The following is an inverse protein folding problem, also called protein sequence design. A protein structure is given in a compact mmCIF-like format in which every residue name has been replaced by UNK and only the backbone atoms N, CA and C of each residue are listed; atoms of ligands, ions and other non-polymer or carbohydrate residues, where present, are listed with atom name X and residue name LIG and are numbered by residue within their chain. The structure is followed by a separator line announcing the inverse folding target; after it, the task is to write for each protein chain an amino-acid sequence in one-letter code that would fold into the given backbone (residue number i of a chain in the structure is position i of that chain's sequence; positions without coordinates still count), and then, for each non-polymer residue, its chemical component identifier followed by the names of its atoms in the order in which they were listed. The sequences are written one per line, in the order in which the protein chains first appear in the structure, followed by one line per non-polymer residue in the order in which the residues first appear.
data_IF_098977916713
#
_entry.id   IF_098977916713
#
_cell.length_a   1.000
_cell.length_b   1.000
_cell.length_c   1.000
_cell.angle_alpha   90.00
_cell.angle_beta   90.00
_cell.angle_gamma   90.00
#
_symmetry.space_group_name_H-M   'P 1'
#
loop_
_entity.id
_entity.type
_entity.pdbx_description
1 polymer ?
#
# COMPACT_ATOMS: atom_id res chain seq x y z
N UNK A 1 4.61 104.05 41.03
CA UNK A 1 4.22 103.31 39.89
C UNK A 1 5.07 101.90 39.66
N UNK A 2 6.48 102.26 39.76
CA UNK A 2 7.19 101.08 39.29
C UNK A 2 7.91 99.68 39.97
N UNK A 3 7.16 99.73 41.16
CA UNK A 3 7.20 98.79 42.30
C UNK A 3 6.02 97.78 42.20
N UNK A 4 4.81 98.11 41.64
CA UNK A 4 3.58 96.93 41.11
C UNK A 4 3.80 95.95 39.73
N UNK A 5 4.96 96.78 38.78
CA UNK A 5 5.20 96.22 37.96
C UNK A 5 5.97 94.82 37.72
N UNK A 6 6.95 95.21 39.03
CA UNK A 6 7.80 93.89 39.03
C UNK A 6 7.61 92.34 39.70
N UNK A 7 6.43 93.44 41.11
CA UNK A 7 5.89 91.56 41.30
C UNK A 7 4.97 91.07 40.84
N UNK A 8 4.10 91.77 39.76
CA UNK A 8 2.94 90.67 38.67
C UNK A 8 3.83 90.25 38.05
N UNK A 9 5.38 90.52 37.53
CA UNK A 9 6.44 89.13 36.24
C UNK A 9 6.67 88.55 37.53
N UNK A 10 7.24 88.54 38.31
CA UNK A 10 7.90 87.39 39.18
C UNK A 10 6.46 86.15 39.38
N UNK A 11 5.19 86.79 39.90
CA UNK A 11 4.31 86.13 40.32
C UNK A 11 4.10 85.03 38.90
N UNK A 12 4.10 85.76 37.84
CA UNK A 12 3.35 85.38 36.57
C UNK A 12 4.27 84.23 35.83
N UNK A 13 5.97 84.26 36.74
CA UNK A 13 6.95 83.53 36.36
C UNK A 13 6.81 82.52 37.23
N UNK A 14 6.75 82.36 37.99
CA UNK A 14 6.57 81.27 39.28
C UNK A 14 5.70 80.26 38.82
N UNK A 15 4.03 80.90 38.36
CA UNK A 15 2.86 80.17 37.56
C UNK A 15 3.48 79.51 36.70
N UNK A 16 4.22 79.59 35.94
CA UNK A 16 4.77 79.14 34.66
C UNK A 16 5.55 78.12 34.88
N UNK A 17 6.43 78.35 35.70
CA UNK A 17 7.42 77.48 36.19
C UNK A 17 6.94 76.35 36.72
N UNK A 18 5.48 76.39 37.50
CA UNK A 18 4.89 75.25 38.26
C UNK A 18 4.36 74.99 37.09
N UNK A 19 3.43 75.04 36.87
CA UNK A 19 3.02 74.77 35.48
C UNK A 19 3.78 73.60 34.26
N UNK A 20 4.80 73.85 34.24
CA UNK A 20 6.18 73.43 33.80
C UNK A 20 6.35 72.17 34.20
N UNK A 21 6.35 72.20 35.62
CA UNK A 21 7.03 70.97 36.17
C UNK A 21 5.79 70.04 36.82
N UNK A 22 4.48 70.81 36.84
CA UNK A 22 3.41 69.65 36.65
C UNK A 22 3.24 69.22 35.20
N UNK A 23 3.34 69.80 34.25
CA UNK A 23 3.37 69.19 33.18
C UNK A 23 4.37 68.11 32.60
N UNK A 24 5.47 67.99 32.84
CA UNK A 24 6.57 67.39 32.93
C UNK A 24 6.57 66.17 33.96
N UNK A 25 6.18 66.49 35.25
CA UNK A 25 5.59 64.79 36.09
C UNK A 25 4.74 64.45 35.10
N UNK A 26 3.50 64.66 34.72
CA UNK A 26 2.17 64.35 33.80
C UNK A 26 3.06 63.27 32.58
N UNK A 27 4.12 63.94 32.07
CA UNK A 27 4.56 62.91 30.89
C UNK A 27 5.22 62.32 31.48
N UNK A 28 6.41 62.37 32.56
CA UNK A 28 6.96 61.14 33.40
C UNK A 28 6.20 59.66 33.62
N UNK A 29 4.74 60.50 34.28
CA UNK A 29 4.19 59.20 34.66
C UNK A 29 3.49 58.70 33.60
N UNK A 30 3.01 59.16 32.34
CA UNK A 30 2.27 58.72 31.42
C UNK A 30 3.76 57.79 30.38
N UNK A 31 4.84 57.94 30.44
CA UNK A 31 6.17 57.54 29.90
C UNK A 31 6.44 56.04 30.53
N UNK A 32 6.05 56.11 32.08
CA UNK A 32 6.60 55.26 32.79
C UNK A 32 5.24 53.95 32.54
N UNK A 33 4.32 54.50 32.73
CA UNK A 33 3.06 53.81 32.45
C UNK A 33 3.03 53.28 30.65
N UNK A 34 3.36 53.35 30.20
CA UNK A 34 3.80 53.05 28.81
C UNK A 34 4.96 51.65 29.04
N UNK A 35 5.82 52.59 29.64
CA UNK A 35 7.01 51.45 29.80
C UNK A 35 6.62 50.09 30.66
N UNK A 36 5.78 50.56 31.35
CA UNK A 36 5.16 49.31 32.04
C UNK A 36 4.47 48.18 31.61
N UNK A 37 3.51 48.78 30.61
CA UNK A 37 2.40 48.18 29.65
C UNK A 37 3.17 47.54 28.70
N UNK A 38 3.92 48.14 27.89
CA UNK A 38 5.62 47.87 27.28
C UNK A 38 5.93 46.41 27.79
N UNK A 39 6.88 46.42 29.33
CA UNK A 39 7.36 44.91 29.72
C UNK A 39 6.06 44.01 30.14
N UNK A 40 5.37 44.38 30.75
CA UNK A 40 4.52 43.11 31.10
C UNK A 40 3.20 42.96 29.54
N UNK A 41 3.74 42.96 28.54
CA UNK A 41 3.33 42.75 27.04
C UNK A 41 4.12 41.95 26.73
N UNK A 42 5.85 42.27 26.57
CA UNK A 42 6.89 41.38 26.58
C UNK A 42 6.53 40.00 27.14
N UNK A 43 6.71 40.34 28.60
CA UNK A 43 6.47 39.04 29.49
C UNK A 43 5.28 38.47 29.32
N UNK A 44 3.99 38.93 28.58
CA UNK A 44 3.33 38.27 28.61
C UNK A 44 3.34 37.27 27.41
N UNK A 45 4.00 37.79 26.28
CA UNK A 45 3.94 37.17 25.05
C UNK A 45 5.43 35.99 24.67
N UNK A 46 6.02 36.22 25.65
CA UNK A 46 7.13 35.47 25.86
C UNK A 46 7.09 33.98 26.78
N UNK A 47 6.16 34.24 27.89
CA UNK A 47 5.49 33.44 28.70
C UNK A 47 4.80 32.09 27.10
N UNK A 48 3.72 33.07 27.01
CA UNK A 48 3.11 32.36 25.77
C UNK A 48 3.34 31.69 24.39
N UNK A 49 4.84 32.02 24.28
CA UNK A 49 5.56 31.71 23.25
C UNK A 49 6.11 30.56 24.24
N UNK A 50 6.88 30.30 25.41
CA UNK A 50 7.54 29.21 26.06
C UNK A 50 6.08 28.14 26.38
N UNK A 51 5.20 28.43 26.49
CA UNK A 51 3.91 27.91 26.76
C UNK A 51 3.61 26.78 25.49
N UNK A 52 3.79 27.27 24.18
CA UNK A 52 3.90 27.05 22.76
C UNK A 52 4.48 26.06 22.17
N UNK A 53 5.85 26.60 22.30
CA UNK A 53 7.42 25.50 22.29
C UNK A 53 7.24 24.27 23.60
N UNK A 54 6.61 24.13 24.49
CA UNK A 54 6.65 23.26 25.78
C UNK A 54 5.83 21.96 25.13
N UNK A 55 4.39 23.04 24.77
CA UNK A 55 3.47 22.08 23.94
C UNK A 55 3.91 21.78 22.67
N UNK A 56 4.55 21.82 21.78
CA UNK A 56 4.79 21.34 20.94
C UNK A 56 5.73 20.64 20.99
N UNK A 57 6.84 20.47 21.78
CA UNK A 57 7.68 19.69 22.45
C UNK A 57 6.54 18.38 23.30
N UNK A 58 6.29 18.51 23.74
CA UNK A 58 5.47 16.98 24.55
C UNK A 58 4.80 16.66 24.16
N UNK A 59 4.25 16.87 22.27
CA UNK A 59 3.72 16.54 21.67
C UNK A 59 4.35 15.74 20.59
N UNK A 60 5.54 15.91 20.80
CA UNK A 60 6.80 15.21 19.92
C UNK A 60 7.51 13.88 20.45
N UNK A 61 7.66 14.65 21.92
CA UNK A 61 7.49 13.25 22.89
C UNK A 61 6.74 12.72 23.37
N UNK A 62 5.52 12.71 23.25
CA UNK A 62 4.48 11.57 23.40
C UNK A 62 4.29 10.66 21.92
N UNK A 63 4.85 11.47 20.98
CA UNK A 63 4.93 10.02 19.29
C UNK A 63 5.46 9.07 20.01
N UNK A 64 4.70 8.00 19.66
CA UNK A 64 5.61 6.36 19.27
C UNK A 64 5.82 6.14 17.98
N UNK A 65 6.19 7.00 17.27
CA UNK A 65 6.80 6.99 16.02
C UNK A 65 8.12 7.66 15.95
N UNK A 66 9.36 7.06 15.52
CA UNK A 66 10.42 7.94 15.53
C UNK A 66 10.09 9.29 14.33
N UNK A 67 9.99 10.61 15.05
CA UNK A 67 10.77 11.79 14.31
C UNK A 67 11.88 12.50 14.42
N UNK A 68 12.52 12.43 13.43
CA UNK A 68 13.66 13.79 13.48
C UNK A 68 13.26 14.91 12.30
N UNK A 69 14.09 16.11 12.35
CA UNK A 69 14.23 17.05 11.60
C UNK A 69 15.54 17.21 11.19
N UNK A 70 15.38 17.99 9.83
CA UNK A 70 16.62 17.94 8.46
C UNK A 70 16.32 19.71 8.84
N UNK A 71 17.93 20.41 8.48
CA UNK A 71 17.86 21.41 7.63
C UNK A 71 18.21 21.47 6.28
N UNK A 72 18.32 22.55 5.99
CA UNK A 72 18.23 22.59 4.05
C UNK A 72 19.73 21.82 3.81
N UNK A 73 20.58 21.87 4.92
CA UNK A 73 22.05 21.01 4.68
C UNK A 73 21.65 19.36 4.95
N UNK A 74 20.83 19.02 5.21
CA UNK A 74 20.93 17.52 5.63
C UNK A 74 21.34 17.24 7.21
N UNK A 75 21.42 18.21 7.74
CA UNK A 75 21.57 18.25 9.21
C UNK A 75 20.34 17.87 10.63
N UNK A 76 20.74 17.28 10.95
CA UNK A 76 19.74 16.52 12.08
C UNK A 76 19.65 18.00 13.03
N UNK A 77 18.29 18.74 13.07
CA UNK A 77 17.60 20.04 14.25
C UNK A 77 17.04 19.41 15.44
N UNK A 78 16.56 18.26 14.90
CA UNK A 78 15.76 17.81 16.20
C UNK A 78 15.64 15.98 15.64
N UNK A 79 15.34 15.03 17.13
CA UNK A 79 15.02 13.76 17.45
C UNK A 79 14.43 13.86 18.41
N UNK A 80 12.92 13.12 18.77
CA UNK A 80 12.12 12.91 19.18
C UNK A 80 12.70 11.48 20.42
N UNK A 81 12.01 11.27 21.24
CA UNK A 81 12.55 10.13 22.19
C UNK A 81 12.35 8.56 21.68
N UNK A 82 11.37 9.12 20.93
CA UNK A 82 11.29 7.43 20.20
C UNK A 82 12.31 6.95 18.97
N UNK A 83 12.49 8.20 18.71
CA UNK A 83 13.53 8.12 17.65
C UNK A 83 15.22 7.78 18.20
N UNK A 84 15.63 8.22 18.96
CA UNK A 84 16.92 7.71 20.21
C UNK A 84 16.25 6.45 19.83
N UNK A 85 15.41 5.51 20.56
CA UNK A 85 15.12 4.53 21.03
C UNK A 85 15.25 3.64 19.75
N UNK A 86 14.50 4.02 18.92
CA UNK A 86 14.90 3.12 17.21
C UNK A 86 16.02 3.02 16.78
N UNK A 87 16.77 4.50 16.79
CA UNK A 87 18.13 4.57 15.99
C UNK A 87 19.05 4.30 16.75
N UNK A 88 18.98 4.30 18.17
CA UNK A 88 19.89 3.69 18.85
C UNK A 88 20.97 4.99 19.48
N UNK A 89 20.95 6.31 18.60
CA UNK A 89 21.46 7.35 18.63
C UNK A 89 20.71 8.44 19.85
N UNK A 90 21.23 9.30 20.48
CA UNK A 90 20.51 10.11 21.14
C UNK A 90 20.65 11.73 20.21
N UNK A 91 19.60 12.41 20.89
CA UNK A 91 19.53 13.64 20.22
C UNK A 91 20.81 14.36 20.61
N UNK A 92 21.52 14.62 21.44
CA UNK A 92 23.02 15.13 21.25
C UNK A 92 23.57 15.02 20.88
N UNK A 93 23.51 13.29 20.43
CA UNK A 93 25.01 12.63 19.28
C UNK A 93 24.39 12.97 18.16
N UNK A 94 23.14 13.09 17.98
CA UNK A 94 22.61 13.79 15.85
C UNK A 94 22.37 14.90 15.82
N UNK A 95 22.33 16.03 16.74
CA UNK A 95 22.74 17.19 16.11
C UNK A 95 24.16 17.82 15.44
N UNK A 96 23.18 18.60 14.21
CA UNK A 96 24.46 19.12 13.76
C UNK A 96 25.23 17.94 12.65
N UNK A 97 24.79 16.73 12.94
CA UNK A 97 25.66 15.79 12.11
C UNK A 97 24.78 15.23 10.66
N UNK A 98 25.15 15.32 9.35
CA UNK A 98 24.79 14.99 8.02
C UNK A 98 23.91 13.63 8.44
N UNK A 99 22.76 13.82 8.18
CA UNK A 99 21.17 12.72 8.47
C UNK A 99 22.34 11.71 7.56
N UNK A 100 22.95 11.62 6.08
CA UNK A 100 22.91 10.33 4.89
C UNK A 100 24.61 10.03 5.50
N UNK A 101 25.21 10.49 6.18
CA UNK A 101 26.22 9.42 6.78
C UNK A 101 26.15 8.85 7.76
N UNK A 102 24.64 8.73 8.74
CA UNK A 102 24.13 8.12 9.97
C UNK A 102 22.87 7.26 9.32
N UNK A 103 22.14 7.64 9.07
CA UNK A 103 20.95 6.93 8.16
C UNK A 103 21.23 6.00 7.40
N UNK A 104 20.91 5.07 7.36
CA UNK A 104 21.44 3.61 6.28
C UNK A 104 20.13 3.47 5.63
N UNK A 105 19.23 4.01 5.22
CA UNK A 105 17.90 3.60 4.83
C UNK A 105 17.57 2.82 3.44
N UNK A 106 17.24 1.68 3.43
CA UNK A 106 17.31 0.65 2.10
C UNK A 106 15.99 0.42 1.60
N UNK A 107 15.14 0.36 0.72
CA UNK A 107 14.21 0.11 -0.10
C UNK A 107 14.55 -2.00 0.04
N UNK A 108 13.36 -2.27 0.09
CA UNK A 108 13.23 -4.01 0.24
C UNK A 108 14.17 -4.68 -0.90
N UNK A 109 14.66 -4.05 -1.61
CA UNK A 109 15.60 -4.53 -3.04
C UNK A 109 16.93 -4.11 -2.27
N UNK A 110 16.90 -3.64 -1.34
CA UNK A 110 18.64 -3.20 -0.87
C UNK A 110 19.21 -1.67 -1.49
N UNK A 111 18.47 -1.41 -2.32
CA UNK A 111 19.29 -0.18 -2.93
C UNK A 111 18.64 0.82 -2.09
N UNK A 112 19.51 2.02 -1.80
CA UNK A 112 20.00 3.05 -1.10
C UNK A 112 18.37 3.88 -1.38
N UNK A 113 17.67 4.33 -0.60
CA UNK A 113 16.32 5.29 -0.71
C UNK A 113 16.75 6.32 -1.11
N UNK A 114 17.79 7.33 -0.12
CA UNK A 114 19.00 8.15 -0.04
C UNK A 114 19.88 8.70 -0.78
N UNK A 115 20.16 8.39 -1.73
CA UNK A 115 21.19 8.43 -2.56
C UNK A 115 22.12 9.96 -2.19
N UNK A 116 23.20 9.84 -2.07
CA UNK A 116 24.52 10.78 -1.34
C UNK A 116 24.50 11.73 -2.29
N UNK A 117 23.42 11.66 -3.54
CA UNK A 117 23.76 13.26 -4.68
C UNK A 117 22.60 14.03 -4.44
N UNK A 118 20.93 12.75 -3.84
CA UNK A 118 19.70 13.71 -4.32
C UNK A 118 19.47 14.48 -2.77
N UNK A 119 19.60 15.98 -3.30
CA UNK A 119 19.71 17.04 -1.89
C UNK A 119 18.11 16.70 -1.27
N UNK A 120 18.00 16.60 -0.43
CA UNK A 120 16.46 16.43 0.35
C UNK A 120 15.69 17.73 -0.10
N UNK A 121 16.47 18.75 -0.85
CA UNK A 121 15.54 19.73 -1.92
C UNK A 121 14.79 18.48 -2.74
N UNK A 122 14.91 17.39 -3.32
CA UNK A 122 14.59 16.87 -4.59
C UNK A 122 13.86 15.58 -4.15
N UNK A 123 13.71 15.30 -3.05
CA UNK A 123 12.62 14.56 -2.37
C UNK A 123 11.75 15.48 -2.13
N UNK A 124 11.39 16.97 -2.30
CA UNK A 124 10.49 17.89 -2.41
C UNK A 124 10.19 18.90 -3.17
N UNK A 125 10.60 18.71 -4.57
CA UNK A 125 10.51 19.73 -5.57
C UNK A 125 9.23 20.43 -5.55
N UNK A 126 8.15 19.23 -5.14
CA UNK A 126 6.88 20.06 -5.81
C UNK A 126 5.78 20.32 -4.44
N UNK A 127 6.26 20.53 -3.14
CA UNK A 127 6.20 20.69 -1.63
C UNK A 127 5.31 19.55 -1.60
N UNK A 128 5.49 18.24 -2.09
CA UNK A 128 4.82 16.71 -2.32
C UNK A 128 5.62 15.81 -0.44
N UNK A 129 4.72 15.19 0.22
CA UNK A 129 5.77 14.27 1.02
C UNK A 129 5.72 13.01 0.51
N UNK A 130 6.82 12.38 0.77
CA UNK A 130 7.36 11.16 0.45
C UNK A 130 7.13 9.95 1.41
N UNK A 131 6.14 8.57 0.96
CA UNK A 131 5.91 8.05 1.21
C UNK A 131 6.40 6.51 1.00
N UNK A 132 7.26 5.56 2.12
CA UNK A 132 7.31 4.31 1.88
C UNK A 132 7.09 3.08 2.87
N UNK A 133 6.24 1.89 3.05
CA UNK A 133 6.26 1.36 3.62
C UNK A 133 7.06 0.18 3.63
N UNK A 134 7.87 -0.19 2.60
CA UNK A 134 8.87 -1.29 2.83
C UNK A 134 10.15 -1.53 2.83
N UNK A 135 10.59 0.08 3.80
CA UNK A 135 11.92 0.57 3.62
C UNK A 135 12.98 -0.17 4.72
N UNK A 136 14.28 -0.62 5.05
CA UNK A 136 15.03 -0.87 6.21
C UNK A 136 15.81 -0.09 6.74
N UNK A 137 15.77 0.04 8.05
CA UNK A 137 16.66 1.54 8.47
C UNK A 137 17.52 0.89 9.17
N UNK A 138 19.17 1.09 9.36
CA UNK A 138 20.15 0.58 10.35
C UNK A 138 20.27 1.08 11.58
N UNK A 139 20.05 0.52 12.82
CA UNK A 139 20.09 1.23 14.23
C UNK A 139 22.22 1.22 14.18
N UNK A 140 22.13 1.83 15.51
CA UNK A 140 23.85 2.24 15.29
C UNK A 140 24.27 0.89 15.45
N UNK A 141 23.90 0.02 16.36
CA UNK A 141 24.74 -1.29 16.74
C UNK A 141 25.10 -2.05 15.34
N UNK A 142 24.62 -1.75 14.24
CA UNK A 142 24.47 -2.39 12.60
C UNK A 142 23.42 -3.40 12.64
N UNK A 143 22.14 -3.13 13.91
CA UNK A 143 20.88 -4.05 13.66
C UNK A 143 20.09 -3.56 12.29
N UNK A 144 19.70 -4.23 11.43
CA UNK A 144 18.95 -3.52 10.61
C UNK A 144 16.92 -3.98 11.14
N UNK A 145 15.96 -3.37 10.91
CA UNK A 145 14.68 -3.19 11.30
C UNK A 145 13.99 -2.46 10.39
N UNK A 146 12.69 -3.74 9.57
CA UNK A 146 11.73 -3.23 8.88
C UNK A 146 10.77 -1.96 9.06
N UNK A 147 11.04 -0.82 8.43
CA UNK A 147 10.68 0.51 8.79
C UNK A 147 9.79 1.00 7.81
N UNK A 148 7.85 1.56 8.32
CA UNK A 148 7.48 2.50 7.15
C UNK A 148 8.26 3.93 7.53
N UNK A 149 8.04 4.81 6.39
CA UNK A 149 8.69 6.03 6.98
C UNK A 149 7.78 7.02 5.75
N UNK A 150 7.93 8.37 5.95
CA UNK A 150 7.35 9.57 5.61
C UNK A 150 8.06 10.64 5.72
N UNK A 151 8.33 11.40 4.60
CA UNK A 151 9.39 12.51 4.76
C UNK A 151 8.79 13.77 3.83
N UNK A 152 8.56 15.00 4.66
CA UNK A 152 7.75 16.39 4.58
C UNK A 152 8.72 17.60 4.12
N UNK A 153 8.36 18.17 3.65
CA UNK A 153 9.48 19.62 3.68
C UNK A 153 8.83 20.38 4.61
N UNK A 154 9.80 21.04 5.49
CA UNK A 154 8.93 21.88 6.49
C UNK A 154 9.07 23.37 5.83
N UNK A 155 7.70 23.94 5.25
CA UNK A 155 7.88 25.51 4.84
C UNK A 155 7.39 26.43 5.76
N UNK A 156 8.31 27.50 5.71
CA UNK A 156 7.98 28.64 6.21
C UNK A 156 8.06 29.51 5.39
N UNK A 157 7.05 30.97 5.36
CA UNK A 157 6.72 31.63 4.24
C UNK A 157 7.28 31.70 3.08
N UNK A 158 6.20 30.23 2.45
CA UNK A 158 6.87 29.91 0.84
C UNK A 158 8.22 29.31 1.00
N UNK A 159 9.21 29.21 2.11
CA UNK A 159 10.46 28.43 1.38
C UNK A 159 10.79 27.71 2.34
N UNK A 160 11.13 26.10 1.88
CA UNK A 160 11.95 25.34 2.48
C UNK A 160 12.68 25.75 3.41
N UNK A 161 12.21 25.31 4.46
CA UNK A 161 13.73 25.72 5.44
C UNK A 161 14.36 24.23 6.17
N UNK A 162 14.11 23.35 5.75
CA UNK A 162 14.28 21.62 5.77
C UNK A 162 13.51 20.44 5.38
N UNK A 163 13.31 19.77 6.34
CA UNK A 163 12.54 18.16 6.35
C UNK A 163 12.05 17.69 7.34
N UNK A 164 10.70 17.23 7.52
CA UNK A 164 11.01 16.43 9.19
C UNK A 164 10.61 14.78 8.39
N UNK A 165 10.59 14.13 8.84
CA UNK A 165 10.80 12.37 8.30
C UNK A 165 10.14 11.86 10.03
N UNK A 166 9.05 11.05 9.79
CA UNK A 166 8.58 10.00 10.90
C UNK A 166 8.95 8.88 10.30
N UNK A 167 9.06 8.06 11.25
CA UNK A 167 9.21 6.47 10.44
C UNK A 167 8.94 5.79 11.69
N UNK A 168 8.29 4.51 11.59
CA UNK A 168 7.76 3.48 12.33
C UNK A 168 8.68 1.92 12.71
N UNK A 169 8.66 1.41 13.53
CA UNK A 169 9.75 -0.03 13.66
C UNK A 169 8.22 -0.85 13.19
N UNK A 170 8.31 -1.83 12.34
CA UNK A 170 7.33 -2.71 11.81
C UNK A 170 7.98 -3.89 11.74
N UNK A 171 8.58 -4.80 12.92
CA UNK A 171 9.11 -5.66 13.31
C UNK A 171 7.94 -6.44 13.74
N UNK A 172 7.23 -5.96 14.76
CA UNK A 172 5.94 -6.51 15.31
C UNK A 172 4.97 -7.33 14.05
N UNK A 173 4.88 -6.31 13.89
CA UNK A 173 3.58 -6.05 12.68
C UNK A 173 3.85 -7.09 11.46
N UNK A 174 5.24 -7.32 11.12
CA UNK A 174 5.38 -8.53 9.85
C UNK A 174 5.74 -9.85 11.19
N UNK A 175 6.39 -9.69 12.15
CA UNK A 175 6.19 -10.68 12.83
C UNK A 175 4.83 -11.48 13.06
N UNK A 176 3.38 -10.96 13.51
CA UNK A 176 2.40 -11.38 13.78
C UNK A 176 1.65 -11.58 12.07
N UNK A 177 2.55 -11.17 10.94
CA UNK A 177 1.50 -11.40 9.76
C UNK A 177 1.95 -12.50 9.32
N UNK A 178 3.46 -12.89 9.61
CA UNK A 178 4.19 -14.18 9.18
C UNK A 178 3.66 -15.09 10.05
N UNK A 179 3.67 -15.19 11.54
CA UNK A 179 2.71 -16.10 12.06
C UNK A 179 1.09 -16.49 11.45
N UNK A 180 0.88 -15.71 11.45
CA UNK A 180 -1.03 -15.78 10.81
C UNK A 180 -0.72 -16.54 9.68
N UNK A 181 0.31 -16.20 8.05
CA UNK A 181 0.51 -16.85 7.16
C UNK A 181 1.26 -18.43 7.34
N UNK A 182 2.52 -18.77 8.78
CA UNK A 182 2.44 -19.92 9.00
C UNK A 182 1.50 -20.49 9.46
N UNK A 183 0.61 -20.26 10.63
CA UNK A 183 -0.48 -20.90 11.26
C UNK A 183 -1.98 -21.05 9.90
N UNK A 184 -1.91 -20.43 9.29
CA UNK A 184 -2.83 -20.54 7.84
C UNK A 184 -2.47 -22.15 6.99
N UNK A 185 -0.83 -21.89 6.61
CA UNK A 185 -0.18 -22.64 5.57
C UNK A 185 -0.59 -24.32 6.12
N UNK A 186 -0.43 -24.20 7.87
CA UNK A 186 -0.49 -25.49 8.58
C UNK A 186 -2.01 -25.86 8.46
N UNK A 187 -2.44 -24.66 9.18
CA UNK A 187 -4.09 -25.48 8.66
C UNK A 187 -4.81 -25.60 7.62
N UNK A 188 -4.32 -25.14 6.80
CA UNK A 188 -4.84 -25.84 4.85
C UNK A 188 -3.85 -26.85 4.87
N UNK A 189 -2.61 -27.09 4.77
CA UNK A 189 -1.88 -28.62 5.07
C UNK A 189 -2.94 -29.76 5.49
N UNK A 190 -3.15 -29.57 6.64
CA UNK A 190 -3.96 -30.36 7.37
C UNK A 190 -5.12 -30.97 6.59
N UNK A 191 -5.60 -29.71 6.45
CA UNK A 191 -7.24 -29.46 6.37
C UNK A 191 -7.40 -30.44 4.60
N UNK A 192 -6.38 -30.16 3.77
CA UNK A 192 -6.00 -30.98 2.28
C UNK A 192 -6.18 -32.45 2.29
N UNK A 193 -5.58 -33.08 3.51
CA UNK A 193 -5.46 -34.57 3.59
C UNK A 193 -6.43 -35.20 3.55
N UNK A 194 -7.32 -34.94 4.53
CA UNK A 194 -8.72 -35.93 4.58
C UNK A 194 -9.37 -35.26 3.29
N UNK A 195 -9.42 -34.33 2.82
CA UNK A 195 -10.24 -33.62 1.57
C UNK A 195 -10.25 -34.31 0.81
N UNK A 196 -8.85 -34.25 0.19
CA UNK A 196 -8.45 -35.27 -1.06
C UNK A 196 -8.53 -36.53 -0.91
N UNK A 197 -8.62 -37.76 0.24
CA UNK A 197 -9.32 -38.54 0.79
C UNK A 197 -10.85 -38.76 0.12
N UNK A 198 -11.27 -38.16 0.87
CA UNK A 198 -12.72 -37.51 0.60
C UNK A 198 -13.35 -37.83 -0.78
N UNK A 199 -12.39 -36.63 -1.61
CA UNK A 199 -12.66 -36.44 -2.93
C UNK A 199 -12.14 -37.94 -3.43
N UNK A 200 -11.20 -38.67 -3.36
CA UNK A 200 -10.95 -39.66 -4.20
C UNK A 200 -12.30 -40.76 -3.57
N UNK A 201 -12.75 -40.88 -2.61
CA UNK A 201 -13.25 -42.02 -2.26
C UNK A 201 -14.89 -41.73 -3.13
N UNK A 202 -15.17 -40.39 -2.52
CA UNK A 202 -16.56 -40.43 -3.50
C UNK A 202 -16.49 -40.56 -4.58
N UNK A 203 -15.28 -40.25 -5.63
CA UNK A 203 -15.11 -40.45 -6.70
C UNK A 203 -14.97 -42.10 -7.46
N UNK A 204 -14.64 -42.86 -6.43
CA UNK A 204 -14.89 -43.92 -7.02
C UNK A 204 -16.17 -44.64 -6.56
N UNK A 205 -16.61 -44.25 -5.89
CA UNK A 205 -17.78 -44.55 -5.46
C UNK A 205 -19.31 -43.87 -6.18
N UNK A 206 -18.92 -42.91 -6.75
CA UNK A 206 -19.67 -42.34 -7.88
C UNK A 206 -19.50 -43.34 -9.61
N UNK A 207 -18.36 -43.45 -9.72
CA UNK A 207 -18.21 -44.09 -10.93
C UNK A 207 -19.04 -46.09 -10.83
N UNK A 208 -18.78 -46.47 -9.29
CA UNK A 208 -19.76 -47.56 -9.09
C UNK A 208 -20.84 -47.69 -9.17
N UNK A 209 -21.72 -46.57 -9.00
CA UNK A 209 -22.79 -46.24 -8.33
C UNK A 209 -23.53 -46.14 -9.83
N UNK A 210 -23.16 -44.75 -10.74
CA UNK A 210 -23.23 -45.33 -12.21
C UNK A 210 -23.05 -45.97 -13.00
N UNK A 211 -22.33 -46.90 -12.89
CA UNK A 211 -21.89 -48.37 -13.26
C UNK A 211 -22.98 -49.47 -13.33
N UNK A 212 -23.63 -49.40 -11.77
CA UNK A 212 -24.83 -50.21 -11.71
C UNK A 212 -26.20 -49.79 -11.59
N UNK A 213 -26.58 -48.31 -12.13
CA UNK A 213 -27.55 -47.94 -12.62
C UNK A 213 -28.21 -47.52 -11.34
N UNK A 214 -27.47 -46.92 -10.30
CA UNK A 214 -28.06 -46.39 -9.05
C UNK A 214 -27.68 -44.85 -9.56
N UNK A 215 -28.83 -44.57 -10.11
CA UNK A 215 -29.51 -42.47 -10.16
C UNK A 215 -29.11 -42.67 -9.26
N UNK A 216 -29.90 -42.18 -8.09
CA UNK A 216 -30.60 -41.99 -6.85
C UNK A 216 -28.83 -41.20 -6.09
N UNK A 217 -28.87 -42.39 -5.23
CA UNK A 217 -27.55 -42.82 -4.82
C UNK A 217 -26.37 -42.20 -5.44
N UNK A 218 -26.26 -42.27 -6.74
CA UNK A 218 -25.37 -41.47 -7.82
C UNK A 218 -25.46 -39.93 -7.21
N UNK A 219 -25.91 -39.26 -7.70
CA UNK A 219 -27.13 -38.14 -7.24
C UNK A 219 -26.94 -37.53 -6.05
N UNK A 220 -26.80 -38.27 -4.84
CA UNK A 220 -25.99 -38.26 -3.42
C UNK A 220 -24.69 -37.84 -3.46
N UNK A 221 -24.30 -38.86 -4.22
CA UNK A 221 -22.41 -39.18 -4.15
C UNK A 221 -22.12 -37.51 -4.82
N UNK A 222 -22.68 -37.32 -5.97
CA UNK A 222 -22.22 -36.66 -6.74
C UNK A 222 -22.08 -34.66 -5.63
N UNK A 223 -23.18 -34.74 -4.85
CA UNK A 223 -23.04 -33.78 -3.97
C UNK A 223 -22.00 -33.67 -3.31
N UNK A 224 -21.58 -34.86 -2.56
CA UNK A 224 -20.55 -34.94 -1.26
C UNK A 224 -19.37 -34.44 -2.34
N UNK A 225 -18.91 -34.62 -3.17
CA UNK A 225 -18.06 -34.84 -4.85
C UNK A 225 -17.88 -33.35 -4.28
N UNK A 226 -18.94 -32.35 -5.01
CA UNK A 226 -18.69 -30.99 -5.58
C UNK A 226 -18.75 -30.32 -4.22
N UNK A 227 -19.35 -30.91 -3.13
CA UNK A 227 -18.80 -30.17 -1.78
C UNK A 227 -17.42 -30.02 -1.44
N UNK A 228 -17.20 -31.15 -1.31
CA UNK A 228 -15.76 -31.33 -0.90
C UNK A 228 -14.97 -30.50 -2.11
N UNK A 229 -15.23 -30.62 -3.17
CA UNK A 229 -14.42 -29.68 -4.22
C UNK A 229 -14.37 -28.20 -3.94
N UNK A 230 -15.73 -28.18 -3.53
CA UNK A 230 -15.63 -26.47 -2.87
C UNK A 230 -14.98 -25.97 -1.55
N UNK A 231 -14.56 -27.16 -0.28
CA UNK A 231 -13.81 -26.93 0.34
C UNK A 231 -12.57 -26.89 0.44
N UNK A 232 -12.19 -27.38 -0.77
CA UNK A 232 -10.75 -27.48 -1.28
C UNK A 232 -10.47 -25.94 -1.89
N UNK A 233 -11.29 -25.65 -2.88
CA UNK A 233 -11.36 -24.15 -3.39
C UNK A 233 -11.23 -23.11 -2.51
N UNK A 234 -12.07 -23.12 -1.19
CA UNK A 234 -12.26 -22.44 0.06
C UNK A 234 -10.72 -22.04 0.45
N UNK A 235 -10.23 -23.18 1.04
CA UNK A 235 -8.87 -23.28 1.45
C UNK A 235 -7.90 -22.77 0.78
N UNK A 236 -7.36 -22.76 -0.62
CA UNK A 236 -6.62 -22.49 -1.34
C UNK A 236 -7.22 -21.02 -1.29
N UNK A 237 -8.15 -20.52 -2.05
CA UNK A 237 -8.42 -19.35 -1.59
C UNK A 237 -8.44 -18.22 -0.05
N UNK A 238 -8.29 -18.94 1.27
CA UNK A 238 -7.63 -18.80 2.38
C UNK A 238 -6.21 -18.56 2.51
N UNK A 239 -5.37 -19.58 1.56
CA UNK A 239 -4.07 -19.38 2.01
C UNK A 239 -3.75 -18.46 0.41
N UNK A 240 -4.29 -17.98 -0.27
CA UNK A 240 -3.64 -17.11 -1.43
C UNK A 240 -4.56 -15.67 -0.98
N UNK A 241 -5.31 -15.31 -0.25
CA UNK A 241 -5.57 -13.77 0.18
C UNK A 241 -4.98 -13.68 1.71
N UNK A 242 -4.31 -14.76 2.39
CA UNK A 242 -3.10 -14.32 3.14
C UNK A 242 -1.83 -13.68 2.97
N UNK A 243 -1.42 -14.38 1.78
CA UNK A 243 -0.05 -14.17 0.70
C UNK A 243 -0.30 -12.99 0.38
N UNK A 244 -1.40 -12.59 -0.35
CA UNK A 244 -1.36 -11.20 -1.32
C UNK A 244 -1.55 -10.16 -0.02
N UNK A 245 -2.45 -10.31 1.22
CA UNK A 245 -2.35 -9.29 1.54
C UNK A 245 -1.74 -9.01 2.62
N UNK A 246 -0.62 -9.54 2.99
CA UNK A 246 0.65 -9.37 3.98
C UNK A 246 1.53 -8.60 3.26
N UNK A 247 1.24 -8.23 1.74
CA UNK A 247 1.80 -6.83 1.62
C UNK A 247 3.61 -7.40 1.06
N UNK A 248 3.50 -8.91 2.04
CA UNK A 248 5.30 -9.39 2.02
C UNK A 248 5.81 -10.74 0.84
N UNK A 249 4.69 -10.52 -0.33
CA UNK A 249 4.92 -11.49 -0.94
C UNK A 249 5.68 -10.37 -2.35
N UNK A 250 6.61 -9.95 -1.65
CA UNK A 250 7.45 -9.36 -2.94
C UNK A 250 7.43 -10.52 -4.29
N UNK A 251 6.37 -9.88 -5.02
CA UNK A 251 6.29 -10.80 -6.12
C UNK A 251 7.72 -11.23 -6.98
N UNK A 252 7.92 -12.32 -7.29
CA UNK A 252 9.33 -12.70 -7.37
C UNK A 252 9.51 -12.58 -8.90
N UNK A 253 9.17 -11.21 -9.35
CA UNK A 253 9.36 -10.60 -10.68
C UNK A 253 10.46 -11.29 -11.19
N UNK A 254 10.52 -12.25 -12.66
CA UNK A 254 11.76 -12.05 -13.03
C UNK A 254 11.13 -11.57 -14.91
N UNK A 255 11.99 -11.76 -15.73
CA UNK A 255 11.59 -11.80 -17.11
C UNK A 255 11.12 -13.06 -17.50
N UNK A 256 9.87 -12.89 -17.93
CA UNK A 256 9.42 -14.35 -18.06
C UNK A 256 8.70 -14.13 -19.45
N UNK A 257 8.64 -14.83 -20.67
CA UNK A 257 7.93 -14.85 -22.30
C UNK A 257 6.38 -15.52 -21.91
N UNK A 258 5.59 -14.74 -21.82
CA UNK A 258 4.38 -14.87 -21.52
C UNK A 258 3.73 -16.09 -22.95
N UNK A 259 4.28 -16.06 -24.15
CA UNK A 259 3.77 -17.36 -24.94
C UNK A 259 4.11 -18.45 -24.42
N UNK A 260 5.59 -18.64 -24.02
CA UNK A 260 6.48 -19.89 -23.78
C UNK A 260 5.74 -20.03 -22.64
N UNK A 261 5.19 -19.63 -21.46
CA UNK A 261 4.28 -19.96 -20.41
C UNK A 261 3.03 -19.97 -20.60
N UNK A 262 1.93 -19.28 -21.51
CA UNK A 262 0.72 -19.77 -22.47
C UNK A 262 1.18 -21.11 -22.68
N UNK A 263 2.14 -21.08 -23.44
CA UNK A 263 1.79 -23.13 -24.09
C UNK A 263 2.14 -24.10 -23.13
N UNK A 264 3.34 -23.38 -22.05
CA UNK A 264 3.49 -24.35 -20.87
C UNK A 264 1.79 -25.29 -20.12
N UNK A 265 1.45 -23.97 -19.56
CA UNK A 265 0.01 -24.13 -19.15
C UNK A 265 -1.24 -24.92 -20.13
N UNK A 266 -1.09 -24.94 -21.35
CA UNK A 266 -2.18 -25.34 -22.15
C UNK A 266 -1.85 -26.93 -22.19
N UNK A 267 -0.29 -27.60 -22.41
CA UNK A 267 0.21 -28.32 -21.97
C UNK A 267 -0.11 -29.40 -20.73
N UNK A 268 -0.40 -28.31 -19.79
CA UNK A 268 -0.19 -29.22 -18.88
C UNK A 268 -1.30 -29.27 -17.91
N UNK A 269 -2.45 -28.43 -18.02
CA UNK A 269 -3.84 -27.88 -17.56
C UNK A 269 -4.89 -28.79 -18.37
N UNK A 270 -4.71 -29.25 -19.71
CA UNK A 270 -5.23 -30.01 -20.64
C UNK A 270 -4.97 -31.59 -20.91
N UNK A 271 -5.89 -32.40 -20.69
CA UNK A 271 -5.77 -34.04 -21.47
C UNK A 271 -5.47 -33.79 -22.64
N UNK A 272 -4.72 -34.44 -22.89
CA UNK A 272 -4.64 -35.23 -24.47
C UNK A 272 -5.75 -34.76 -25.48
N UNK A 273 -6.92 -35.39 -25.07
CA UNK A 273 -7.89 -35.78 -25.89
C UNK A 273 -9.07 -34.43 -26.27
N UNK A 274 -8.45 -33.10 -25.08
CA UNK A 274 -8.99 -31.65 -24.99
C UNK A 274 -8.36 -30.72 -25.60
N UNK A 275 -6.43 -31.40 -25.67
CA UNK A 275 -5.80 -30.23 -26.31
C UNK A 275 -5.98 -29.70 -27.87
N UNK A 276 -6.53 -30.35 -28.45
CA UNK A 276 -7.13 -30.25 -30.01
C UNK A 276 -8.28 -28.67 -29.92
N UNK A 277 -8.79 -28.88 -28.92
CA UNK A 277 -9.98 -27.71 -28.85
C UNK A 277 -9.17 -26.53 -28.51
N UNK A 278 -7.61 -26.16 -28.16
CA UNK A 278 -7.51 -25.14 -27.60
C UNK A 278 -6.24 -24.68 -29.16
N UNK A 279 -6.23 -23.40 -29.48
CA UNK A 279 -5.33 -22.84 -30.07
C UNK A 279 -5.33 -21.44 -29.83
N UNK A 280 -3.79 -21.36 -29.60
CA UNK A 280 -3.00 -20.59 -29.24
C UNK A 280 -2.70 -19.59 -30.85
N UNK A 281 -2.29 -18.24 -30.60
CA UNK A 281 -2.51 -17.45 -31.63
C UNK A 281 -2.00 -16.11 -31.30
N UNK A 282 -1.26 -15.50 -31.86
CA UNK A 282 -0.85 -14.02 -31.71
C UNK A 282 0.78 -13.58 -32.32
N UNK A 283 1.58 -12.94 -31.11
CA UNK A 283 2.76 -12.73 -31.53
C UNK A 283 3.79 -14.36 -31.16
N UNK A 284 4.78 -14.23 -31.82
CA UNK A 284 6.18 -15.33 -30.96
C UNK A 284 6.79 -15.39 -29.82
N UNK A 285 6.72 -13.91 -29.32
CA UNK A 285 7.31 -13.94 -28.23
C UNK A 285 7.08 -12.64 -27.27
N UNK A 286 7.09 -12.74 -26.56
CA UNK A 286 6.51 -11.53 -25.44
C UNK A 286 6.85 -11.24 -23.90
N UNK A 287 8.50 -10.65 -23.97
CA UNK A 287 8.87 -10.62 -22.54
C UNK A 287 8.44 -9.89 -21.84
N UNK A 288 8.05 -10.00 -20.32
CA UNK A 288 7.33 -9.24 -19.64
C UNK A 288 8.16 -9.81 -17.74
N UNK A 289 8.32 -8.51 -16.98
CA UNK A 289 8.78 -9.11 -15.53
C UNK A 289 7.62 -9.21 -14.57
N UNK A 290 7.26 -10.28 -14.16
CA UNK A 290 6.20 -11.00 -13.45
C UNK A 290 6.61 -12.40 -12.44
N UNK A 291 5.75 -12.03 -11.67
CA UNK A 291 5.56 -13.88 -11.07
C UNK A 291 5.57 -14.92 -11.85
N UNK A 292 5.83 -15.68 -12.09
CA UNK A 292 5.72 -16.49 -12.91
C UNK A 292 4.45 -17.43 -12.99
N UNK A 293 5.03 -18.29 -11.43
CA UNK A 293 3.81 -18.55 -10.82
C UNK A 293 2.35 -18.32 -10.39
N UNK A 294 2.47 -17.09 -10.07
CA UNK A 294 1.06 -16.37 -9.89
C UNK A 294 0.54 -16.20 -11.45
N UNK A 295 1.60 -16.13 -12.20
CA UNK A 295 0.60 -15.82 -13.73
C UNK A 295 -0.40 -17.22 -13.98
N UNK A 296 1.22 -17.78 -13.78
CA UNK A 296 0.67 -19.45 -13.99
C UNK A 296 -0.79 -19.87 -13.59
N UNK A 297 -1.17 -19.42 -12.12
CA UNK A 297 -2.34 -19.76 -11.56
C UNK A 297 -3.72 -18.74 -12.55
N UNK A 298 -2.89 -17.89 -12.69
CA UNK A 298 -4.16 -16.82 -13.51
C UNK A 298 -4.49 -17.46 -15.19
N UNK A 299 -3.98 -17.88 -15.67
CA UNK A 299 -3.76 -18.68 -16.99
C UNK A 299 -4.34 -20.19 -17.06
N UNK A 300 -4.13 -21.12 -15.84
CA UNK A 300 -4.99 -21.89 -15.06
C UNK A 300 -6.50 -21.66 -15.14
N UNK A 301 -6.65 -20.98 -14.17
CA UNK A 301 -8.06 -20.53 -13.84
C UNK A 301 -8.74 -20.42 -15.15
N UNK A 302 -8.12 -19.79 -15.91
CA UNK A 302 -8.92 -18.63 -17.33
C UNK A 302 -9.42 -20.02 -18.18
N UNK A 303 -8.26 -20.78 -18.77
CA UNK A 303 -8.13 -21.77 -19.32
C UNK A 303 -9.44 -23.08 -18.81
N UNK A 304 -9.50 -23.52 -17.70
CA UNK A 304 -10.15 -24.27 -17.24
C UNK A 304 -11.54 -23.62 -17.13
N UNK A 305 -11.87 -22.42 -16.64
CA UNK A 305 -13.11 -21.57 -16.89
C UNK A 305 -13.46 -21.98 -18.18
N UNK A 306 -12.59 -21.38 -19.24
CA UNK A 306 -13.36 -21.56 -20.88
C UNK A 306 -13.69 -23.21 -21.08
N UNK A 307 -12.87 -24.12 -20.70
CA UNK A 307 -12.65 -25.56 -21.05
C UNK A 307 -14.49 -25.70 -20.67
N UNK A 308 -14.68 -25.52 -19.03
CA UNK A 308 -15.68 -25.94 -18.34
C UNK A 308 -17.25 -25.55 -18.85
N UNK A 309 -17.42 -23.95 -19.41
CA UNK A 309 -18.15 -23.61 -19.99
C UNK A 309 -18.55 -23.74 -21.25
N UNK A 310 -17.70 -24.25 -21.82
CA UNK A 310 -17.25 -24.48 -23.68
C UNK A 310 -18.19 -25.81 -23.58
N UNK A 311 -18.90 -25.59 -24.70
CA UNK A 311 -19.63 -27.14 -25.42
C UNK A 311 -18.18 -28.48 -25.76
N UNK A 312 -18.29 -29.39 -25.70
CA UNK A 312 -16.91 -30.67 -25.61
C UNK A 312 -16.23 -30.29 -27.16
N UNK A 313 -16.93 -29.71 -28.07
CA UNK A 313 -15.95 -29.44 -29.53
C UNK A 313 -15.53 -28.09 -30.34
N UNK A 314 -16.01 -27.14 -28.94
CA UNK A 314 -15.89 -25.97 -29.30
C UNK A 314 -14.49 -25.70 -29.36
N UNK A 315 -13.80 -24.75 -29.92
CA UNK A 315 -12.29 -23.96 -30.00
C UNK A 315 -12.43 -23.03 -28.93
N UNK A 316 -11.72 -23.20 -27.88
CA UNK A 316 -11.18 -22.14 -26.70
C UNK A 316 -9.69 -21.18 -27.75
N UNK A 317 -10.27 -19.85 -27.77
CA UNK A 317 -8.65 -19.32 -28.57
C UNK A 317 -8.07 -18.81 -27.32
N UNK A 318 -6.70 -19.14 -27.37
CA UNK A 318 -6.29 -18.30 -26.42
C UNK A 318 -5.15 -17.43 -27.49
N UNK A 319 -5.06 -15.79 -27.42
CA UNK A 319 -4.18 -15.28 -27.95
C UNK A 319 -3.08 -14.12 -26.85
N UNK A 320 -1.96 -14.28 -27.51
CA UNK A 320 -1.25 -13.46 -26.95
C UNK A 320 -0.61 -11.94 -27.70
N UNK A 321 -0.65 -10.86 -27.01
CA UNK A 321 -0.45 -10.19 -27.85
C UNK A 321 0.47 -8.89 -27.20
N UNK A 322 0.72 -7.76 -28.36
CA UNK A 322 0.98 -6.42 -27.51
C UNK A 322 0.14 -5.60 -27.97
N UNK A 323 -0.32 -4.31 -26.84
CA UNK A 323 -0.79 -2.88 -27.55
C UNK A 323 -0.50 -2.38 -26.53
N UNK A 324 0.33 -1.23 -27.88
CA UNK A 324 0.97 0.08 -26.88
C UNK A 324 2.01 -0.65 -25.90
N UNK A 325 1.92 -0.03 -24.99
CA UNK A 325 3.22 -0.47 -23.55
C UNK A 325 2.45 -1.83 -22.83
N UNK A 326 1.69 -2.45 -23.05
CA UNK A 326 0.97 -3.61 -22.67
C UNK A 326 1.33 -4.98 -22.96
N UNK A 327 1.50 -5.60 -22.65
CA UNK A 327 0.83 -7.44 -23.29
C UNK A 327 -0.23 -7.63 -22.54
N UNK A 328 -0.95 -8.62 -23.51
CA UNK A 328 -2.35 -8.81 -23.21
C UNK A 328 -2.25 -9.99 -23.65
N UNK A 329 -2.76 -11.41 -22.64
CA UNK A 329 -3.34 -12.43 -23.03
C UNK A 329 -4.89 -12.20 -22.75
N UNK A 330 -5.62 -12.84 -23.76
CA UNK A 330 -7.05 -13.24 -23.74
C UNK A 330 -7.36 -14.56 -23.99
N UNK A 331 -8.35 -14.92 -23.59
CA UNK A 331 -8.91 -16.79 -23.49
C UNK A 331 -10.34 -16.44 -23.65
N UNK A 332 -10.68 -17.21 -25.05
CA UNK A 332 -12.35 -16.53 -25.37
C UNK A 332 -13.11 -18.06 -25.86
N UNK A 333 -13.74 -18.28 -25.13
CA UNK A 333 -14.56 -19.56 -25.22
C UNK A 333 -15.93 -18.88 -26.20
N UNK A 334 -16.62 -20.60 -26.19
CA UNK A 334 -18.12 -20.19 -27.09
C UNK A 334 -18.52 -21.25 -26.43
N UNK A 335 -18.92 -21.06 -24.76
CA UNK A 335 -19.70 -20.88 -24.35
C UNK A 335 -21.25 -21.02 -24.10
N UNK A 336 -22.02 -20.98 -23.17
CA UNK A 336 -22.98 -20.29 -22.91
C UNK A 336 -22.99 -18.54 -22.76
N UNK A 337 -22.07 -18.05 -22.79
CA UNK A 337 -22.29 -16.71 -22.54
C UNK A 337 -22.75 -16.10 -21.03
N UNK A 338 -22.51 -14.96 -20.67
CA UNK A 338 -22.99 -14.46 -19.51
C UNK A 338 -23.92 -13.45 -19.68
N UNK A 339 -24.36 -13.07 -18.52
CA UNK A 339 -25.72 -12.09 -18.60
C UNK A 339 -24.62 -10.69 -18.48
N UNK A 340 -25.24 -9.55 -19.04
CA UNK A 340 -25.03 -8.67 -19.11
C UNK A 340 -24.42 -8.17 -17.75
N UNK A 341 -26.17 -8.36 -17.05
CA UNK A 341 -26.21 -7.69 -15.06
C UNK A 341 -24.98 -8.56 -14.50
N UNK A 342 -24.68 -9.55 -15.06
CA UNK A 342 -23.41 -10.64 -14.30
C UNK A 342 -22.43 -10.24 -14.38
N UNK A 343 -21.78 -9.16 -15.46
CA UNK A 343 -20.79 -9.18 -16.15
C UNK A 343 -19.83 -8.04 -15.01
N UNK A 344 -20.57 -7.23 -14.26
CA UNK A 344 -19.80 -6.30 -13.31
C UNK A 344 -19.50 -6.96 -12.10
N UNK A 345 -19.97 -7.96 -11.77
CA UNK A 345 -19.81 -8.58 -10.17
C UNK A 345 -18.95 -9.86 -10.51
N UNK A 346 -18.37 -10.44 -12.17
CA UNK A 346 -17.79 -11.44 -12.00
C UNK A 346 -16.66 -11.49 -11.40
N UNK A 347 -16.16 -10.49 -10.94
CA UNK A 347 -14.71 -10.37 -10.11
C UNK A 347 -15.15 -10.17 -8.55
N UNK A 348 -16.05 -9.73 -7.74
CA UNK A 348 -16.67 -10.17 -6.70
C UNK A 348 -16.35 -11.37 -6.35
N UNK A 349 -16.04 -11.32 -4.74
CA UNK A 349 -15.68 -12.19 -4.10
C UNK A 349 -16.66 -13.44 -3.76
N UNK A 350 -16.67 -14.79 -4.15
CA UNK A 350 -18.02 -15.92 -3.71
C UNK A 350 -18.68 -15.30 -4.97
N UNK A 351 -18.64 -14.26 -5.69
CA UNK A 351 -20.02 -14.50 -7.14
C UNK A 351 -20.15 -15.13 -8.06
N UNK A 352 -21.25 -15.99 -8.60
CA UNK A 352 -21.39 -16.96 -9.57
C UNK A 352 -22.84 -15.99 -10.36
N UNK A 353 -22.36 -16.01 -11.68
CA UNK A 353 -23.53 -15.81 -12.66
C UNK A 353 -24.98 -16.65 -12.44
N UNK A 354 -25.83 -16.21 -12.74
CA UNK A 354 -26.86 -16.86 -12.18
C UNK A 354 -27.33 -17.91 -13.02
N UNK A 355 -27.24 -17.75 -14.32
CA UNK A 355 -26.94 -19.34 -15.51
C UNK A 355 -25.97 -19.78 -15.25
N UNK A 356 -25.14 -20.37 -14.35
CA UNK A 356 -24.16 -21.09 -13.79
C UNK A 356 -23.91 -21.97 -12.46
N UNK A 357 -25.15 -21.82 -12.14
CA UNK A 357 -25.12 -22.22 -10.78
C UNK A 357 -25.03 -23.02 -10.45
N UNK A 358 -25.60 -24.45 -11.11
CA UNK A 358 -25.49 -26.07 -11.33
C UNK A 358 -24.28 -26.10 -11.86
N UNK A 359 -22.84 -25.44 -12.47
CA UNK A 359 -21.50 -25.83 -13.00
C UNK A 359 -20.68 -25.50 -11.63
N UNK A 360 -20.06 -26.77 -10.67
CA UNK A 360 -19.19 -26.78 -10.09
C UNK A 360 -18.57 -25.25 -9.66
N UNK A 361 -17.78 -24.71 -8.65
CA UNK A 361 -16.72 -23.68 -8.22
C UNK A 361 -17.55 -22.96 -7.61
N UNK A 362 -15.85 -21.95 -6.95
CA UNK A 362 -15.95 -21.50 -5.39
C UNK A 362 -16.47 -20.21 -5.75
N UNK A 363 -16.48 -19.65 -7.13
CA UNK A 363 -16.71 -18.35 -7.16
C UNK A 363 -15.71 -17.10 -6.44
N UNK A 364 -14.49 -18.14 -6.46
CA UNK A 364 -13.07 -17.48 -5.88
C UNK A 364 -11.87 -17.33 -7.26
N UNK A 365 -12.26 -17.96 -8.01
CA UNK A 365 -10.94 -18.09 -9.29
C UNK A 365 -10.63 -16.89 -10.31
N UNK A 366 -11.99 -16.21 -10.77
CA UNK A 366 -12.17 -14.70 -11.28
C UNK A 366 -11.33 -13.44 -10.20
N UNK A 367 -11.89 -13.53 -9.11
CA UNK A 367 -11.38 -12.67 -7.84
C UNK A 367 -9.83 -12.75 -7.62
N UNK A 368 -9.22 -13.93 -7.06
CA UNK A 368 -7.97 -14.50 -6.85
C UNK A 368 -7.17 -14.23 -8.36
N UNK A 369 -7.33 -14.24 -9.70
CA UNK A 369 -6.80 -13.63 -10.86
C UNK A 369 -6.87 -12.76 -10.85
N UNK A 370 -7.49 -11.51 -10.35
CA UNK A 370 -8.18 -9.93 -11.14
C UNK A 370 -6.98 -9.42 -9.48
N UNK A 371 -6.49 -10.22 -8.66
CA UNK A 371 -6.20 -9.58 -7.38
C UNK A 371 -4.24 -9.74 -7.90
N UNK A 372 -4.40 -11.15 -8.41
CA UNK A 372 -2.43 -10.99 -9.19
C UNK A 372 -2.13 -10.19 -10.04
N UNK A 373 -3.38 -9.73 -10.62
CA UNK A 373 -3.06 -9.20 -11.90
C UNK A 373 -2.91 -7.82 -11.46
N UNK A 374 -3.82 -7.34 -10.61
CA UNK A 374 -3.37 -5.64 -9.95
C UNK A 374 -2.61 -5.78 -9.16
N UNK A 375 -2.00 -6.93 -8.72
CA UNK A 375 -1.24 -6.85 -8.06
C UNK A 375 0.65 -6.87 -8.88
N UNK A 376 0.51 -6.80 -9.88
CA UNK A 376 1.65 -6.71 -11.19
C UNK A 376 1.46 -5.51 -11.76
N UNK A 377 0.43 -4.69 -11.22
CA UNK A 377 0.36 -3.22 -11.90
C UNK A 377 -0.68 -3.20 -13.25
N UNK A 378 -1.07 -4.78 -13.48
CA UNK A 378 -2.10 -4.84 -14.73
C UNK A 378 -3.74 -4.60 -14.59
N UNK A 379 -4.16 -5.09 -15.44
CA UNK A 379 -5.76 -4.99 -15.35
C UNK A 379 -6.48 -6.32 -15.77
N UNK A 380 -7.64 -7.20 -15.42
CA UNK A 380 -8.62 -8.11 -15.81
C UNK A 380 -9.52 -7.64 -15.87
N UNK A 381 -10.28 -8.46 -17.22
CA UNK A 381 -11.81 -7.94 -17.68
C UNK A 381 -12.14 -8.75 -18.31
N UNK A 382 -13.56 -8.95 -18.52
CA UNK A 382 -14.22 -10.07 -19.03
C UNK A 382 -15.31 -9.22 -20.27
N UNK A 383 -15.62 -10.35 -21.56
CA UNK A 383 -16.37 -9.86 -22.50
C UNK A 383 -17.20 -11.04 -22.74
N UNK A 384 -18.58 -10.42 -22.82
CA UNK A 384 -19.26 -12.08 -22.98
C UNK A 384 -20.92 -11.58 -23.63
N UNK A 385 -21.24 -12.38 -24.22
CA UNK A 385 -22.34 -12.20 -24.88
C UNK A 385 -23.10 -13.14 -25.13
N UNK A 386 -24.83 -13.14 -24.48
CA UNK A 386 -25.58 -14.54 -23.67
C UNK A 386 -25.80 -15.40 -25.22
N UNK A 387 -25.25 -17.02 -24.76
CA UNK A 387 -25.42 -17.44 -26.47
C UNK A 387 -24.54 -17.53 -27.55
N UNK A 388 -23.65 -17.20 -26.94
CA UNK A 388 -22.42 -16.86 -27.94
C UNK A 388 -21.01 -17.24 -27.54
N UNK A 389 -20.66 -16.83 -26.18
CA UNK A 389 -19.54 -17.13 -25.40
C UNK A 389 -18.97 -16.22 -24.43
N UNK A 390 -17.74 -16.56 -23.82
CA UNK A 390 -17.05 -14.81 -23.37
C UNK A 390 -15.69 -14.73 -23.33
N UNK A 391 -15.15 -13.57 -23.39
CA UNK A 391 -13.96 -13.61 -23.62
C UNK A 391 -13.06 -12.79 -22.38
N UNK A 392 -12.29 -13.75 -21.59
CA UNK A 392 -11.30 -13.02 -20.43
C UNK A 392 -9.83 -12.21 -21.04
N UNK A 393 -9.84 -11.19 -20.64
CA UNK A 393 -8.70 -10.71 -21.03
C UNK A 393 -7.88 -9.94 -19.88
N UNK A 394 -6.65 -10.00 -19.83
CA UNK A 394 -5.53 -9.44 -18.84
C UNK A 394 -4.44 -8.82 -19.51
N UNK A 395 -4.06 -7.57 -18.98
CA UNK A 395 -3.27 -6.96 -19.22
C UNK A 395 -2.45 -6.42 -18.36
N UNK A 396 -0.74 -6.93 -18.57
CA UNK A 396 0.54 -6.39 -17.95
C UNK A 396 1.39 -5.03 -18.32
N UNK A 397 2.12 -4.16 -17.93
CA UNK A 397 2.94 -3.64 -18.20
C UNK A 397 4.26 -4.51 -19.11
N UNK A 398 4.66 -4.20 -20.52
CA UNK A 398 5.60 -4.69 -20.63
C UNK A 398 7.35 -3.80 -19.81
N UNK A 399 8.09 -4.54 -20.47
CA UNK A 399 9.39 -3.87 -20.58
C UNK A 399 9.74 -2.78 -22.03
N UNK A 400 9.54 -1.67 -21.19
CA UNK A 400 9.69 -0.97 -22.36
C UNK A 400 11.16 -0.57 -22.98
#
# INVERSE_FOLDING_TARGET
MTTHINANKSINADATAQQRDEQYMVDILAVNEQLLMSGLREQELAEQLQRQLAFMSAIAKSMGEGVYALDRAGQFTFVNPAGEALLGWTEAELLGKDAHAIIDMRSANGVRIIPEDVPLQALTPSGRSYRDDDAVLTRRDGSVFPTAFSAAPIVIDGESIGAVVAFRDMSEVRRLQRSQEEYLALISHDLRAPLTAIIGRTQMLLRALTKQGLEREAHSAQIVFESSHRMNDMIEGLLDRSRLWAGQGALRQNPVDLVELAMRMIDQTVLPDARTQIQLGGVLELPVVVDATQIERVLVNLLTNALKFSPLESPVLVRVYRDGKRALVSVADQGNGIDPQDLPHLFEKHYRARGHRLVAGSGLGLYISRLIIEAHGGRLWGESELGVGSCFTFALPTMG
#
